data_IF_349696204661
#
_entry.id   IF_349696204661
#
_cell.length_a   1.000
_cell.length_b   1.000
_cell.length_c   1.000
_cell.angle_alpha   90.00
_cell.angle_beta   90.00
_cell.angle_gamma   90.00
#
_symmetry.space_group_name_H-M   'P 1'
#
loop_
_entity.id
_entity.type
_entity.pdbx_description
1 polymer ?
#
# COMPACT_ATOMS: atom_id res chain seq x y z
N UNK A 1 47.00 5.70 -4.13
CA UNK A 1 45.99 7.28 -4.27
C UNK A 1 45.18 7.06 -5.38
N UNK A 2 45.74 6.76 -6.35
CA UNK A 2 45.14 6.49 -8.11
C UNK A 2 44.25 5.78 -7.82
N UNK A 3 43.95 4.52 -7.33
CA UNK A 3 42.97 3.77 -7.13
C UNK A 3 41.91 3.91 -6.22
N UNK A 4 41.95 4.65 -5.03
CA UNK A 4 41.03 5.59 -4.36
C UNK A 4 39.91 6.62 -4.72
N UNK A 5 40.81 7.51 -5.70
CA UNK A 5 39.84 8.48 -6.21
C UNK A 5 39.19 7.96 -7.74
N UNK A 6 39.77 6.54 -8.05
CA UNK A 6 38.59 6.20 -8.94
C UNK A 6 37.59 5.95 -8.57
N UNK A 7 37.97 4.64 -7.25
CA UNK A 7 36.40 4.34 -6.80
C UNK A 7 35.53 5.10 -6.16
N UNK A 8 35.88 6.16 -6.05
CA UNK A 8 35.11 7.18 -5.31
C UNK A 8 34.17 7.79 -6.20
N UNK A 9 34.91 8.31 -7.50
CA UNK A 9 34.66 8.63 -8.31
C UNK A 9 33.14 7.47 -9.20
N UNK A 10 33.43 6.08 -9.41
CA UNK A 10 32.58 5.36 -9.57
C UNK A 10 31.42 5.10 -8.68
N UNK A 11 31.70 5.07 -7.52
CA UNK A 11 30.54 5.42 -6.33
C UNK A 11 29.63 6.42 -6.42
N UNK A 12 30.32 7.63 -6.44
CA UNK A 12 29.57 8.98 -6.69
C UNK A 12 28.84 8.86 -7.58
N UNK A 13 29.00 8.44 -9.30
CA UNK A 13 28.31 8.45 -10.19
C UNK A 13 27.50 7.47 -10.25
N UNK A 14 27.69 6.16 -9.66
CA UNK A 14 26.77 5.38 -9.31
C UNK A 14 25.43 5.70 -8.29
N UNK A 15 25.98 6.37 -7.41
CA UNK A 15 24.86 6.60 -6.43
C UNK A 15 23.67 7.96 -7.18
N UNK A 16 24.35 8.82 -8.23
CA UNK A 16 23.79 9.75 -9.18
C UNK A 16 22.48 9.17 -9.84
N UNK A 17 23.46 7.88 -10.51
CA UNK A 17 22.32 7.13 -11.32
C UNK A 17 21.39 6.84 -10.60
N UNK A 18 21.69 5.63 -9.54
CA UNK A 18 20.39 5.26 -8.55
C UNK A 18 19.64 6.10 -7.98
N UNK A 19 19.81 7.01 -8.11
CA UNK A 19 18.87 8.73 -7.55
C UNK A 19 18.31 9.03 -8.67
N UNK A 20 18.53 9.26 -9.98
CA UNK A 20 17.63 9.74 -11.17
C UNK A 20 17.05 8.42 -11.74
N UNK A 21 17.82 7.36 -11.29
CA UNK A 21 16.94 6.17 -11.95
C UNK A 21 15.52 6.16 -11.23
N UNK A 22 15.85 5.88 -9.65
CA UNK A 22 14.54 5.82 -8.84
C UNK A 22 13.51 7.02 -8.90
N UNK A 23 14.10 8.16 -9.29
CA UNK A 23 13.05 9.58 -9.46
C UNK A 23 12.52 9.26 -10.51
N UNK A 24 12.90 8.83 -12.04
CA UNK A 24 12.27 8.31 -13.01
C UNK A 24 11.39 7.15 -12.84
N UNK A 25 11.33 6.33 -12.71
CA UNK A 25 10.54 4.77 -12.06
C UNK A 25 9.22 6.11 -11.49
N UNK A 26 9.94 7.14 -10.37
CA UNK A 26 8.23 7.58 -9.57
C UNK A 26 7.75 8.09 -10.00
N UNK A 27 8.46 8.60 -11.24
CA UNK A 27 7.42 9.90 -12.28
C UNK A 27 6.48 9.01 -12.88
N UNK A 28 7.16 7.42 -13.55
CA UNK A 28 6.20 6.49 -14.86
C UNK A 28 5.16 6.32 -13.90
N UNK A 29 5.40 6.00 -12.29
CA UNK A 29 4.68 5.05 -11.84
C UNK A 29 3.06 6.10 -11.69
N UNK A 30 3.85 7.56 -11.04
CA UNK A 30 2.74 8.25 -10.83
C UNK A 30 2.08 8.98 -12.04
N UNK A 31 2.35 9.20 -13.52
CA UNK A 31 1.54 8.81 -14.72
C UNK A 31 0.99 7.89 -14.74
N UNK A 32 1.41 6.57 -14.57
CA UNK A 32 0.35 5.31 -14.81
C UNK A 32 -0.68 5.38 -14.10
N UNK A 33 -0.14 5.78 -12.80
CA UNK A 33 -1.12 5.71 -11.52
C UNK A 33 -2.75 6.55 -11.94
N UNK A 34 -2.19 7.95 -12.55
CA UNK A 34 -3.64 8.47 -12.94
C UNK A 34 -4.47 8.11 -14.30
N UNK A 35 -3.63 7.18 -14.80
CA UNK A 35 -4.31 6.78 -16.04
C UNK A 35 -5.43 5.29 -15.86
N UNK A 36 -5.16 4.67 -14.54
CA UNK A 36 -5.32 3.48 -14.49
C UNK A 36 -6.73 3.49 -13.55
N UNK A 37 -6.74 4.88 -12.66
CA UNK A 37 -7.29 4.84 -11.53
C UNK A 37 -8.33 6.16 -11.43
N UNK A 38 -9.12 6.16 -12.52
CA UNK A 38 -10.53 7.53 -12.86
C UNK A 38 -11.14 7.14 -11.60
N UNK A 39 -11.86 6.10 -11.12
CA UNK A 39 -12.34 5.48 -10.70
C UNK A 39 -11.82 5.11 -9.00
N UNK A 40 -11.56 5.95 -8.34
CA UNK A 40 -11.41 6.23 -6.70
C UNK A 40 -12.62 6.86 -5.61
N UNK A 41 -13.34 5.94 -5.30
CA UNK A 41 -14.40 6.41 -4.24
C UNK A 41 -13.67 6.57 -2.57
N UNK A 42 -13.52 8.22 -2.61
CA UNK A 42 -13.06 8.15 -1.02
C UNK A 42 -14.13 8.64 -0.15
N UNK A 43 -14.02 8.42 1.30
CA UNK A 43 -15.09 8.14 2.44
C UNK A 43 -14.00 8.31 3.90
N UNK A 44 -14.49 8.97 4.38
CA UNK A 44 -13.80 9.37 6.53
C UNK A 44 -14.88 8.12 6.55
N UNK A 45 -14.13 7.98 7.69
CA UNK A 45 -14.99 6.95 9.13
C UNK A 45 -15.45 7.52 9.97
N UNK A 46 -16.62 8.02 9.94
CA UNK A 46 -17.36 8.93 11.19
C UNK A 46 -18.23 8.14 12.49
N UNK A 47 -18.06 8.22 13.72
CA UNK A 47 -19.11 7.45 14.16
C UNK A 47 -19.83 8.55 14.32
N UNK A 48 -20.97 7.92 14.14
CA UNK A 48 -22.17 8.43 14.20
C UNK A 48 -22.52 8.20 15.80
N UNK A 49 -23.53 9.15 16.29
CA UNK A 49 -23.88 9.26 18.27
C UNK A 49 -24.72 8.09 18.37
N UNK A 50 -25.43 7.45 17.85
CA UNK A 50 -26.11 6.21 18.34
C UNK A 50 -25.16 4.97 18.18
N UNK A 51 -24.00 5.26 17.86
CA UNK A 51 -22.87 3.44 17.32
C UNK A 51 -22.94 3.00 16.26
N UNK A 52 -23.75 3.89 15.20
CA UNK A 52 -23.99 3.74 13.75
C UNK A 52 -22.52 3.37 12.86
N UNK A 53 -22.28 2.61 12.33
CA UNK A 53 -21.52 2.52 11.37
C UNK A 53 -21.28 3.21 10.29
N UNK A 54 -21.03 4.33 9.65
CA UNK A 54 -20.91 4.75 8.45
C UNK A 54 -20.35 3.97 7.18
N UNK A 55 -21.57 3.43 6.50
CA UNK A 55 -21.52 2.58 5.13
C UNK A 55 -21.15 3.82 3.82
N UNK A 56 -20.50 3.38 2.86
CA UNK A 56 -20.47 3.68 1.89
C UNK A 56 -21.07 2.95 1.29
N UNK A 57 -22.58 3.65 0.21
CA UNK A 57 -22.95 2.59 -0.76
C UNK A 57 -22.31 3.29 -2.03
N UNK A 58 -22.05 2.29 -3.01
CA UNK A 58 -21.34 2.35 -4.51
C UNK A 58 -22.44 1.99 -5.45
N UNK A 59 -23.47 2.35 -6.05
CA UNK A 59 -23.96 1.81 -7.43
C UNK A 59 -23.06 1.38 -7.96
N UNK A 60 -23.21 0.35 -8.33
CA UNK A 60 -22.28 -0.17 -9.75
C UNK A 60 -22.71 -0.03 -10.79
N UNK A 61 -21.93 0.25 -11.98
CA UNK A 61 -22.39 0.83 -13.30
C UNK A 61 -23.46 -0.29 -14.22
N UNK A 62 -23.87 -0.10 -14.76
CA UNK A 62 -24.79 -1.24 -15.71
C UNK A 62 -24.20 -2.00 -16.95
N UNK A 63 -22.60 -1.19 -17.20
CA UNK A 63 -22.04 -1.77 -18.50
C UNK A 63 -20.81 -2.66 -17.46
N UNK A 64 -21.49 -3.38 -16.71
CA UNK A 64 -20.45 -3.90 -15.52
C UNK A 64 -19.88 -5.14 -16.40
N UNK A 65 -19.26 -5.30 -17.13
CA UNK A 65 -19.19 -6.37 -18.37
C UNK A 65 -18.21 -7.20 -17.75
N UNK A 66 -17.34 -7.42 -16.76
CA UNK A 66 -15.86 -7.52 -16.49
C UNK A 66 -15.80 -8.51 -15.13
N UNK A 67 -15.02 -9.20 -14.83
CA UNK A 67 -15.51 -9.68 -13.29
C UNK A 67 -14.13 -8.82 -12.81
N UNK A 68 -14.81 -7.91 -11.59
CA UNK A 68 -14.45 -6.84 -10.83
C UNK A 68 -13.98 -7.70 -9.49
N UNK A 69 -13.09 -6.11 -9.00
CA UNK A 69 -12.54 -6.31 -7.89
C UNK A 69 -12.59 -4.82 -7.35
N UNK A 70 -13.13 -4.50 -6.10
CA UNK A 70 -12.85 -3.55 -4.98
C UNK A 70 -11.39 -3.97 -4.29
N UNK A 71 -10.61 -2.64 -4.17
CA UNK A 71 -9.72 -2.64 -3.52
C UNK A 71 -9.44 -1.65 -2.45
N UNK A 72 -9.08 -1.90 -1.11
CA UNK A 72 -9.07 -1.10 -0.19
C UNK A 72 -8.25 -1.13 1.24
N UNK A 73 -7.52 -0.29 1.73
CA UNK A 73 -6.80 -0.76 2.61
C UNK A 73 -7.38 0.05 4.57
N UNK A 74 -7.37 -0.97 5.10
CA UNK A 74 -7.73 -0.79 6.43
C UNK A 74 -6.45 -0.90 6.84
N UNK A 75 -6.55 -0.19 8.46
CA UNK A 75 -5.69 -0.10 9.76
C UNK A 75 -6.32 -0.22 11.03
N UNK A 76 -6.11 -1.72 11.87
CA UNK A 76 -7.22 -1.62 12.84
C UNK A 76 -8.78 -1.26 12.94
N UNK A 77 -9.01 -1.96 11.61
CA UNK A 77 -10.93 -2.02 11.62
C UNK A 77 -10.91 -3.14 11.22
N UNK A 78 -12.36 -3.64 11.34
CA UNK A 78 -13.02 -4.65 10.67
C UNK A 78 -13.23 -4.00 9.38
N UNK A 79 -13.77 -5.08 8.46
CA UNK A 79 -14.26 -4.63 6.98
C UNK A 79 -15.32 -5.95 6.73
N UNK A 80 -16.43 -5.05 6.44
CA UNK A 80 -17.31 -5.81 5.58
C UNK A 80 -17.84 -5.44 4.29
N UNK A 81 -17.95 -6.03 3.72
CA UNK A 81 -18.73 -5.29 1.88
C UNK A 81 -19.94 -7.21 1.68
N UNK A 82 -20.79 -5.88 1.09
CA UNK A 82 -22.16 -6.38 1.26
C UNK A 82 -22.44 -5.98 -0.27
N UNK A 83 -23.86 -6.89 -0.99
CA UNK A 83 -23.95 -6.57 -2.48
C UNK A 83 -25.41 -7.00 -1.93
N UNK A 84 -26.25 -5.96 -2.23
CA UNK A 84 -27.88 -5.73 -2.31
C UNK A 84 -28.14 -6.64 -1.13
N UNK A 85 -27.41 -6.38 -0.30
CA UNK A 85 -27.90 -6.69 1.43
C UNK A 85 -27.22 -7.97 1.92
N UNK A 86 -26.32 -8.64 1.22
CA UNK A 86 -25.99 -10.11 0.83
C UNK A 86 -24.51 -9.73 1.56
N UNK A 87 -24.15 -10.35 2.60
CA UNK A 87 -22.33 -10.29 3.19
C UNK A 87 -22.19 -10.93 1.93
N UNK A 88 -20.89 -10.51 1.14
CA UNK A 88 -19.92 -10.74 0.06
C UNK A 88 -18.32 -11.10 0.96
N UNK A 89 -17.81 -10.49 1.75
CA UNK A 89 -17.02 -10.37 2.48
C UNK A 89 -17.09 -9.80 4.24
N UNK A 90 -15.98 -10.52 4.42
CA UNK A 90 -15.75 -9.84 6.36
C UNK A 90 -14.05 -10.41 6.49
N UNK A 91 -13.78 -9.23 7.05
CA UNK A 91 -12.42 -9.23 7.53
C UNK A 91 -12.35 -8.81 8.94
N UNK A 92 -11.34 -9.34 9.85
CA UNK A 92 -11.38 -9.08 11.41
C UNK A 92 -12.28 -9.34 12.73
N UNK A 93 -13.25 -10.08 12.45
CA UNK A 93 -13.93 -10.46 13.46
C UNK A 93 -13.28 -11.36 14.44
N UNK A 94 -13.99 -10.78 15.62
CA UNK A 94 -13.22 -11.37 16.94
C UNK A 94 -13.34 -12.59 16.94
N UNK A 95 -14.24 -13.27 16.20
CA UNK A 95 -14.58 -14.82 16.46
C UNK A 95 -13.76 -15.67 15.56
N UNK A 96 -12.49 -14.76 14.61
CA UNK A 96 -11.93 -15.81 13.49
C UNK A 96 -10.45 -15.53 14.11
N UNK A 97 -10.39 -14.77 15.31
CA UNK A 97 -9.23 -13.93 15.36
C UNK A 97 -8.28 -14.67 16.39
N UNK A 98 -7.07 -14.71 17.12
CA UNK A 98 -6.37 -15.74 17.88
C UNK A 98 -6.39 -14.75 19.02
N UNK A 99 -6.00 -15.23 20.13
CA UNK A 99 -6.93 -14.83 21.55
C UNK A 99 -5.94 -13.94 21.64
N UNK A 100 -4.55 -13.79 21.14
CA UNK A 100 -3.63 -12.83 21.62
C UNK A 100 -3.91 -11.89 20.56
N UNK A 101 -4.57 -11.45 19.74
CA UNK A 101 -4.23 -10.48 18.70
C UNK A 101 -5.63 -9.51 18.59
N UNK A 102 -5.54 -8.42 19.29
CA UNK A 102 -6.54 -7.49 19.83
C UNK A 102 -7.10 -6.55 18.81
N UNK A 103 -6.26 -6.60 17.37
CA UNK A 103 -7.05 -5.87 16.48
C UNK A 103 -6.98 -7.08 14.90
N UNK A 104 -7.35 -6.44 13.78
CA UNK A 104 -6.98 -7.06 12.59
C UNK A 104 -5.40 -6.59 11.85
N UNK A 105 -5.77 -5.65 12.44
CA UNK A 105 -4.08 -4.55 12.06
C UNK A 105 -4.06 -4.21 10.78
N UNK A 106 -2.96 -3.97 10.11
CA UNK A 106 -3.02 -3.19 8.88
C UNK A 106 -3.02 -4.06 7.76
N UNK A 107 -4.19 -4.39 6.77
CA UNK A 107 -4.39 -5.01 5.09
C UNK A 107 -4.89 -4.41 4.49
N UNK A 108 -4.57 -4.80 3.03
CA UNK A 108 -4.99 -5.11 2.09
C UNK A 108 -6.29 -5.55 1.27
N UNK A 109 -7.30 -5.19 1.14
CA UNK A 109 -8.36 -6.06 0.91
C UNK A 109 -8.58 -5.86 -0.32
N UNK A 110 -8.40 -7.12 -1.14
CA UNK A 110 -8.80 -7.77 -2.69
C UNK A 110 -10.30 -8.28 -2.80
N UNK A 111 -11.28 -7.41 -2.62
CA UNK A 111 -12.81 -8.48 -2.57
C UNK A 111 -13.39 -8.30 -4.33
N UNK A 112 -13.55 -9.69 -4.71
CA UNK A 112 -13.99 -9.79 -6.25
C UNK A 112 -15.60 -10.05 -6.06
N UNK A 113 -16.17 -9.15 -7.01
CA UNK A 113 -17.48 -8.86 -7.08
C UNK A 113 -18.06 -9.67 -8.11
N UNK A 114 -19.20 -10.48 -7.63
CA UNK A 114 -19.99 -11.45 -8.65
C UNK A 114 -19.87 -10.40 -10.22
N UNK A 115 -20.06 -11.47 -11.02
CA UNK A 115 -20.41 -10.96 -12.54
C UNK A 115 -21.86 -10.30 -12.83
N UNK A 116 -22.78 -10.58 -12.36
CA UNK A 116 -24.20 -10.36 -12.10
C UNK A 116 -24.39 -9.26 -11.09
N UNK A 117 -23.77 -8.20 -11.29
CA UNK A 117 -23.78 -7.38 -10.08
C UNK A 117 -24.31 -6.13 -10.50
N UNK A 118 -24.36 -5.76 -11.84
CA UNK A 118 -24.62 -4.72 -12.63
C UNK A 118 -25.69 -3.84 -12.16
N UNK A 119 -25.68 -3.04 -11.52
CA UNK A 119 -26.91 -2.40 -10.89
C UNK A 119 -26.61 -1.99 -9.97
N UNK A 120 -26.48 -3.61 -9.11
CA UNK A 120 -26.69 -3.23 -7.59
C UNK A 120 -26.25 -2.57 -6.95
N UNK A 121 -26.90 -2.62 -5.50
CA UNK A 121 -25.47 -1.02 -4.46
C UNK A 121 -24.75 -2.44 -4.13
N UNK A 122 -23.61 -2.23 -3.96
CA UNK A 122 -22.35 -2.35 -3.34
C UNK A 122 -22.46 -1.62 -1.79
N UNK A 123 -22.04 -2.17 -0.35
CA UNK A 123 -22.07 -1.24 0.39
C UNK A 123 -20.49 -1.66 1.23
N UNK A 124 -19.78 -0.79 2.00
CA UNK A 124 -18.61 -1.37 2.07
C UNK A 124 -18.74 -0.50 3.43
N UNK A 125 -19.00 -1.75 4.41
CA UNK A 125 -18.52 -1.14 6.26
C UNK A 125 -17.14 -1.34 6.40
N UNK A 126 -16.77 -0.05 7.62
CA UNK A 126 -15.16 -0.07 8.06
C UNK A 126 -15.75 0.36 9.35
N UNK A 127 -15.31 -0.51 10.27
CA UNK A 127 -15.35 -0.35 11.66
C UNK A 127 -14.03 -0.24 12.26
N UNK A 128 -13.58 0.70 12.83
CA UNK A 128 -12.50 1.08 13.65
C UNK A 128 -12.73 0.33 15.19
N UNK A 129 -11.58 -0.61 15.55
CA UNK A 129 -11.34 -1.06 16.67
C UNK A 129 -11.34 -0.13 18.04
N UNK A 130 -10.45 1.01 17.77
CA UNK A 130 -10.21 1.71 18.29
C UNK A 130 -10.92 3.13 17.96
N UNK A 131 -10.66 4.25 18.97
CA UNK A 131 -11.31 5.31 18.76
C UNK A 131 -10.68 6.43 17.94
N UNK A 132 -8.99 6.78 18.28
CA UNK A 132 -8.48 7.28 17.09
C UNK A 132 -8.21 6.79 16.01
N UNK A 133 -9.13 5.78 15.23
CA UNK A 133 -8.96 5.94 14.05
C UNK A 133 -10.12 6.01 13.14
N UNK A 134 -11.45 7.02 14.14
CA UNK A 134 -12.32 7.42 13.31
C UNK A 134 -11.42 8.48 12.46
N UNK A 135 -12.31 9.16 11.67
CA UNK A 135 -12.03 10.55 10.90
C UNK A 135 -11.10 9.87 9.93
N UNK A 136 -10.08 8.66 9.96
CA UNK A 136 -9.84 8.73 8.64
C UNK A 136 -9.92 8.24 7.45
N UNK A 137 -9.80 8.50 6.16
CA UNK A 137 -9.64 8.88 5.15
C UNK A 137 -9.85 7.10 4.69
N UNK A 138 -10.82 6.54 4.07
CA UNK A 138 -10.44 5.24 3.18
C UNK A 138 -10.80 5.49 1.75
N UNK A 139 -10.36 4.92 1.13
CA UNK A 139 -9.87 4.91 -0.47
C UNK A 139 -10.34 3.73 -0.83
N UNK A 140 -11.91 3.91 -1.63
CA UNK A 140 -11.68 2.19 -2.51
C UNK A 140 -11.60 2.40 -3.99
N UNK A 141 -10.92 1.73 -5.09
CA UNK A 141 -10.33 1.75 -5.95
C UNK A 141 -11.22 0.39 -7.06
N UNK A 142 -11.51 0.50 -7.70
CA UNK A 142 -12.08 -0.69 -8.57
C UNK A 142 -11.91 -0.93 -9.75
N UNK A 143 -10.77 -2.43 -9.89
CA UNK A 143 -11.21 -2.37 -11.61
C UNK A 143 -10.76 -3.71 -11.78
N UNK A 144 -9.90 -4.75 -12.27
CA UNK A 144 -9.64 -5.81 -12.60
C UNK A 144 -8.51 -6.35 -11.40
N UNK A 145 -8.77 -7.66 -10.76
CA UNK A 145 -8.39 -8.10 -10.13
C UNK A 145 -6.54 -7.75 -10.37
N UNK A 146 -6.01 -7.87 -11.56
CA UNK A 146 -4.93 -7.99 -12.09
C UNK A 146 -4.22 -6.63 -11.70
N UNK A 147 -5.14 -5.70 -12.01
CA UNK A 147 -4.92 -3.94 -11.54
C UNK A 147 -4.99 -3.79 -9.91
N UNK A 148 -6.16 -4.23 -9.51
CA UNK A 148 -5.92 -4.07 -7.93
C UNK A 148 -4.45 -4.47 -6.95
N UNK A 149 -4.01 -5.75 -7.42
CA UNK A 149 -2.34 -6.66 -7.58
C UNK A 149 -1.20 -5.48 -7.98
N UNK A 150 -1.50 -5.18 -8.99
CA UNK A 150 -0.91 -3.98 -9.32
C UNK A 150 -0.37 -2.94 -8.83
N UNK A 151 -1.80 -2.42 -8.66
CA UNK A 151 -1.31 -1.22 -7.48
C UNK A 151 -0.83 -1.09 -6.53
N UNK A 152 -0.90 -2.59 -5.14
CA UNK A 152 -0.52 -2.45 -3.96
C UNK A 152 1.05 -3.31 -4.40
N UNK A 153 1.69 -3.94 -5.66
CA UNK A 153 2.40 -4.06 -6.05
C UNK A 153 3.53 -2.32 -6.03
N UNK A 154 3.01 -1.58 -6.52
CA UNK A 154 3.25 -0.25 -6.77
C UNK A 154 3.49 0.29 -5.87
N UNK A 155 2.88 0.46 -4.76
CA UNK A 155 2.78 1.12 -3.44
C UNK A 155 3.84 0.40 -2.72
N UNK A 156 3.79 -0.68 -2.53
CA UNK A 156 4.88 -1.41 -1.97
C UNK A 156 6.56 -1.04 -2.47
N UNK A 157 6.27 -1.10 -3.50
CA UNK A 157 8.01 -0.63 -4.54
C UNK A 157 8.20 0.56 -4.42
N UNK A 158 7.61 1.51 -3.78
CA UNK A 158 8.04 2.92 -3.25
C UNK A 158 8.89 2.96 -1.66
N UNK A 159 8.22 2.47 -1.49
CA UNK A 159 8.68 1.26 0.23
C UNK A 159 9.95 0.52 0.06
N UNK A 160 10.10 -0.58 -0.73
CA UNK A 160 10.97 -1.10 -1.09
C UNK A 160 12.67 -0.68 -2.07
N UNK A 161 12.06 0.59 -2.71
CA UNK A 161 13.01 0.80 -3.27
C UNK A 161 13.89 2.06 -2.14
N UNK A 162 13.62 2.78 -1.42
CA UNK A 162 13.59 3.61 -0.46
C UNK A 162 15.17 2.36 0.89
N UNK A 163 13.88 0.91 1.13
CA UNK A 163 14.98 0.49 2.04
C UNK A 163 16.01 -0.35 1.25
N UNK A 164 15.74 -0.25 0.11
CA UNK A 164 17.11 -0.92 -0.39
C UNK A 164 18.30 0.15 -0.90
N UNK A 165 17.89 1.68 -1.05
CA UNK A 165 18.88 2.11 -1.03
C UNK A 165 19.48 2.64 0.70
N UNK A 166 18.58 2.76 1.75
CA UNK A 166 19.25 2.77 3.15
C UNK A 166 20.29 1.37 3.31
N UNK A 167 20.07 0.14 2.91
CA UNK A 167 20.85 -0.68 2.87
C UNK A 167 21.91 -0.87 2.47
N UNK A 168 21.57 -0.25 1.20
CA UNK A 168 22.94 0.20 0.24
C UNK A 168 24.02 1.00 0.64
N UNK A 169 23.84 2.28 1.02
CA UNK A 169 24.31 3.30 1.60
C UNK A 169 25.19 3.12 3.31
N UNK A 170 24.14 2.19 4.05
CA UNK A 170 25.16 1.45 5.33
C UNK A 170 25.97 0.35 4.70
N UNK A 171 25.81 -0.31 3.67
CA UNK A 171 26.97 -1.50 3.16
C UNK A 171 27.92 -0.60 2.65
N UNK A 172 28.04 0.98 2.46
CA UNK A 172 28.98 1.88 1.46
C UNK A 172 29.98 2.25 2.97
N UNK A 173 29.19 2.54 4.28
CA UNK A 173 29.34 3.11 4.84
C UNK A 173 30.57 2.09 6.09
N UNK A 174 30.15 1.36 6.15
CA UNK A 174 30.46 -0.11 6.87
C UNK A 174 31.76 -0.29 6.01
N UNK A 175 31.85 -0.58 4.64
CA UNK A 175 32.98 -0.86 3.94
C UNK A 175 34.42 0.65 4.24
N UNK A 176 33.28 1.81 4.05
CA UNK A 176 34.65 2.24 4.41
C UNK A 176 34.94 2.82 5.91
N UNK A 177 34.18 2.47 6.98
CA UNK A 177 34.95 2.08 8.29
C UNK A 177 36.22 1.80 8.11
N UNK A 178 35.78 0.05 8.02
CA UNK A 178 36.57 -0.88 7.74
C UNK A 178 37.94 -0.94 6.81
N UNK A 179 37.82 0.12 5.83
CA UNK A 179 38.89 -0.06 5.65
C UNK A 179 40.06 1.72 6.27
N UNK A 180 39.24 2.38 6.88
CA UNK A 180 40.16 3.26 7.29
C UNK A 180 40.56 2.33 9.10
N UNK A 181 39.88 1.86 9.26
CA UNK A 181 40.47 0.56 10.50
C UNK A 181 41.83 0.31 10.27
N UNK A 182 41.44 -0.54 8.86
CA UNK A 182 42.34 -1.53 8.57
C UNK A 182 44.06 -0.66 8.09
N UNK A 183 44.05 0.70 7.74
CA UNK A 183 44.58 1.64 7.17
C UNK A 183 45.49 2.30 8.55
N UNK A 184 44.55 2.88 10.11
CA UNK A 184 45.58 3.09 10.98
C UNK A 184 45.98 2.20 11.83
N UNK A 185 45.45 0.52 11.52
CA UNK A 185 46.45 -0.53 11.78
C UNK A 185 47.99 -0.88 11.50
N UNK A 186 47.98 -0.40 10.03
CA UNK A 186 49.08 -0.99 9.31
C UNK A 186 50.14 0.39 9.30
N UNK A 187 49.54 1.32 9.34
CA UNK A 187 50.66 3.16 10.11
C UNK A 187 51.26 2.98 11.90
N UNK A 188 50.90 1.95 12.31
CA UNK A 188 51.11 1.47 14.30
C UNK A 188 52.22 0.56 13.59
#
# INVERSE_FOLDING_TARGET
MKIEKKLWITLFVFGLFAIGFSGWIFSQSTAREKLLWDNTIRFETKKLTDGEIKSENIALPEDFDDPRSILFKTTHTIAEVWLDGEKIYEYGNEEDAPSFMKSPGSCWHIVNIPEDSAGKSLEVRIIPVYDNYYGNEVSIVYGTRGNCVLKILMDSFKTLLLSCGILFASIICLLLYLGAVRRKRRDK
#
